data_IF_347338793700
#
_entry.id   IF_347338793700
#
_cell.length_a   1.000
_cell.length_b   1.000
_cell.length_c   1.000
_cell.angle_alpha   90.00
_cell.angle_beta   90.00
_cell.angle_gamma   90.00
#
_symmetry.space_group_name_H-M   'P 1'
#
loop_
_entity.id
_entity.type
_entity.pdbx_description
1 polymer ?
#
# COMPACT_ATOMS: atom_id res chain seq x y z
N UNK A 1 -13.20 24.56 -2.09
CA UNK A 1 -12.15 25.04 -1.54
C UNK A 1 -11.03 25.68 -1.99
N UNK A 2 -10.70 25.01 -3.26
CA UNK A 2 -8.94 25.44 -3.73
C UNK A 2 -9.24 26.84 -4.49
N UNK A 3 -10.66 27.02 -4.88
CA UNK A 3 -10.72 28.33 -5.69
C UNK A 3 -10.74 29.54 -4.02
N UNK A 4 -11.04 29.32 -2.63
CA UNK A 4 -10.71 30.17 -2.15
C UNK A 4 -9.47 30.36 -1.59
N UNK A 5 -8.97 30.06 -1.79
CA UNK A 5 -6.84 29.92 -1.91
C UNK A 5 -6.98 30.05 -0.30
N UNK A 6 -7.18 29.22 0.92
CA UNK A 6 -6.77 29.81 2.45
C UNK A 6 -5.62 29.43 2.43
N UNK A 7 -5.13 29.82 3.47
CA UNK A 7 -3.48 29.68 4.23
C UNK A 7 -2.97 28.63 4.19
N UNK A 8 -4.24 27.73 4.80
CA UNK A 8 -3.38 26.31 4.60
C UNK A 8 -5.02 25.17 4.58
N UNK A 9 -4.44 24.36 3.43
CA UNK A 9 -5.28 23.31 3.07
C UNK A 9 -5.36 21.78 3.87
N UNK A 10 -6.04 21.59 4.24
CA UNK A 10 -6.44 20.40 4.51
C UNK A 10 -7.03 19.36 3.65
N UNK A 11 -6.58 18.12 2.96
CA UNK A 11 -6.99 17.60 2.34
C UNK A 11 -7.15 15.74 2.56
N UNK A 12 -8.17 15.09 2.56
CA UNK A 12 -8.12 14.08 3.10
C UNK A 12 -8.49 12.42 1.79
N UNK A 13 -7.79 11.97 1.57
CA UNK A 13 -7.74 11.22 -0.04
C UNK A 13 -8.17 11.61 -1.32
N UNK A 14 -7.84 12.77 -1.19
CA UNK A 14 -7.92 13.57 -2.38
C UNK A 14 -7.65 13.11 -3.85
N UNK A 15 -7.13 12.28 -4.19
CA UNK A 15 -6.89 11.40 -5.63
C UNK A 15 -8.04 10.82 -5.62
N UNK A 16 -8.68 9.88 -4.82
CA UNK A 16 -9.65 8.91 -4.60
C UNK A 16 -10.94 9.70 -5.33
N UNK A 17 -11.43 8.50 -6.16
CA UNK A 17 -12.40 9.09 -7.26
C UNK A 17 -12.19 9.87 -8.60
N UNK A 18 -10.82 10.25 -8.84
CA UNK A 18 -10.52 11.10 -10.06
C UNK A 18 -9.58 9.96 -11.29
N UNK A 19 -10.53 10.72 -11.98
CA UNK A 19 -9.12 10.18 -13.42
C UNK A 19 -7.70 10.50 -13.82
N UNK A 20 -7.07 9.76 -14.26
CA UNK A 20 -5.49 10.29 -14.31
C UNK A 20 -5.63 12.11 -14.35
N UNK A 21 -6.12 12.26 -15.66
CA UNK A 21 -6.25 14.02 -15.90
C UNK A 21 -6.45 14.78 -14.61
N UNK A 22 -7.66 14.18 -14.20
CA UNK A 22 -7.98 15.12 -12.56
C UNK A 22 -6.41 15.23 -11.34
N UNK A 23 -5.93 14.01 -11.72
CA UNK A 23 -5.20 14.02 -10.31
C UNK A 23 -3.96 14.57 -11.24
N UNK A 24 -3.47 14.56 -12.22
CA UNK A 24 -2.43 15.50 -12.81
C UNK A 24 -2.53 17.30 -12.90
N UNK A 25 -3.62 17.33 -13.00
CA UNK A 25 -4.42 18.81 -13.06
C UNK A 25 -3.91 18.74 -11.49
N UNK A 26 -4.74 18.50 -10.19
CA UNK A 26 -4.57 18.30 -9.23
C UNK A 26 -3.16 18.24 -8.61
N UNK A 27 -1.53 17.72 -8.71
CA UNK A 27 -0.85 17.86 -8.47
C UNK A 27 0.05 19.34 -8.81
N UNK A 28 -0.19 19.62 -10.18
CA UNK A 28 0.39 20.93 -10.89
C UNK A 28 -0.34 22.15 -10.00
N UNK A 29 -1.24 21.75 -9.90
CA UNK A 29 -2.08 22.73 -8.82
C UNK A 29 -1.81 23.16 -7.89
N UNK A 30 -1.63 21.95 -6.73
CA UNK A 30 -0.49 21.71 -5.59
C UNK A 30 0.48 22.37 -5.51
N UNK A 31 1.77 21.83 -6.44
CA UNK A 31 3.05 22.35 -6.92
C UNK A 31 3.28 23.65 -6.99
N UNK A 32 1.62 24.86 -6.81
CA UNK A 32 2.03 26.06 -7.35
C UNK A 32 1.33 26.86 -6.36
N UNK A 33 1.02 25.72 -5.80
CA UNK A 33 -0.24 26.84 -4.41
C UNK A 33 0.65 27.17 -3.31
N UNK A 34 0.76 28.50 -2.96
CA UNK A 34 1.14 29.60 -2.30
C UNK A 34 1.15 29.45 -0.78
N UNK A 35 -0.13 28.52 -0.38
CA UNK A 35 -0.04 28.05 0.92
C UNK A 35 0.07 26.86 1.73
N UNK A 36 0.16 26.63 2.58
CA UNK A 36 0.59 25.06 3.18
C UNK A 36 -0.26 24.00 2.90
N UNK A 37 -0.39 23.31 2.69
CA UNK A 37 -0.86 22.07 2.20
C UNK A 37 -0.74 20.77 3.29
N UNK A 38 -1.32 20.11 4.07
CA UNK A 38 -1.49 19.20 4.31
C UNK A 38 -1.98 18.27 3.98
N UNK A 39 -1.70 16.52 3.37
CA UNK A 39 -2.89 15.82 2.90
C UNK A 39 -2.07 14.29 3.56
N UNK A 40 -3.87 13.46 3.39
CA UNK A 40 -3.18 12.34 3.99
C UNK A 40 -3.92 11.48 2.51
N UNK A 41 -3.25 10.86 2.33
CA UNK A 41 -3.29 9.36 1.23
C UNK A 41 -2.26 8.33 0.97
N UNK A 42 -2.72 7.23 0.60
CA UNK A 42 -2.47 5.88 0.40
C UNK A 42 -1.53 6.43 -1.29
N UNK A 43 -1.87 7.14 -2.02
CA UNK A 43 -1.42 7.43 -3.31
C UNK A 43 0.72 7.71 -3.31
N UNK A 44 0.76 6.82 -3.47
CA UNK A 44 2.60 7.00 -3.48
C UNK A 44 3.49 7.78 -4.63
N UNK A 45 2.65 7.61 -5.72
CA UNK A 45 2.82 8.40 -6.76
C UNK A 45 2.46 9.56 -6.59
N UNK A 46 1.31 10.07 -6.27
CA UNK A 46 1.01 11.70 -5.76
C UNK A 46 1.34 12.39 -4.69
N UNK A 47 2.50 11.39 -3.68
CA UNK A 47 3.42 11.87 -2.83
C UNK A 47 4.71 12.09 -3.29
N UNK A 48 4.87 10.96 -4.11
CA UNK A 48 6.44 11.79 -4.70
C UNK A 48 6.43 13.14 -5.67
N UNK A 49 5.24 13.73 -6.35
CA UNK A 49 5.19 14.26 -7.33
C UNK A 49 5.10 15.93 -6.13
N UNK A 50 4.16 16.00 -5.22
CA UNK A 50 3.78 16.97 -4.40
C UNK A 50 4.31 16.91 -3.19
N UNK A 51 4.62 16.10 -2.38
CA UNK A 51 5.27 16.17 -0.70
C UNK A 51 6.58 17.13 -0.87
N UNK A 52 6.61 17.93 -0.04
CA UNK A 52 8.46 18.09 0.21
C UNK A 52 8.49 17.68 1.53
N UNK A 53 7.69 17.43 2.23
CA UNK A 53 7.77 16.76 3.92
C UNK A 53 7.04 15.62 3.86
N UNK A 54 7.49 14.37 4.36
CA UNK A 54 6.36 13.44 5.27
C UNK A 54 6.18 13.37 6.40
N UNK A 55 5.15 13.24 7.15
CA UNK A 55 4.83 12.94 7.95
C UNK A 55 4.43 11.35 8.28
N UNK A 56 5.69 10.59 9.43
CA UNK A 56 5.39 9.35 9.25
C UNK A 56 4.79 9.35 11.07
N UNK A 57 3.54 8.16 11.02
CA UNK A 57 2.80 8.41 11.96
C UNK A 57 2.92 6.99 12.70
N UNK A 58 3.87 6.61 13.54
CA UNK A 58 4.35 4.98 13.85
C UNK A 58 4.27 4.98 15.49
N UNK A 59 3.56 3.82 15.93
CA UNK A 59 3.50 3.54 17.39
C UNK A 59 3.73 4.90 18.10
N UNK A 60 2.28 5.59 17.98
CA UNK A 60 2.30 6.78 18.42
C UNK A 60 3.29 7.86 18.91
N UNK A 61 3.84 7.98 17.90
CA UNK A 61 4.52 8.89 17.48
C UNK A 61 4.84 9.65 16.07
N UNK A 62 4.91 10.91 16.28
CA UNK A 62 5.03 11.57 14.19
C UNK A 62 6.02 11.95 14.23
N UNK A 63 6.75 11.23 13.51
CA UNK A 63 8.38 11.54 12.78
C UNK A 63 8.39 12.45 11.44
N UNK A 64 8.82 13.64 11.42
CA UNK A 64 8.55 14.00 10.25
C UNK A 64 9.94 14.15 9.26
N UNK A 65 10.00 13.41 8.15
CA UNK A 65 11.24 13.37 7.14
C UNK A 65 10.95 14.71 5.96
N UNK A 66 12.00 14.69 5.65
CA UNK A 66 12.48 15.74 4.35
C UNK A 66 12.47 15.44 3.20
N UNK A 67 11.86 15.96 2.37
CA UNK A 67 11.87 15.06 1.12
C UNK A 67 10.51 14.19 0.71
N UNK A 68 10.51 13.45 -0.89
CA UNK A 68 9.20 13.12 -1.37
C UNK A 68 8.88 11.43 -0.64
N UNK A 69 8.15 10.56 -1.29
CA UNK A 69 7.52 9.49 -0.60
C UNK A 69 9.36 8.64 -0.94
N UNK A 70 9.82 8.50 -2.06
CA UNK A 70 10.71 7.84 -2.45
C UNK A 70 12.44 8.33 -1.12
N UNK A 71 12.25 9.44 -1.30
CA UNK A 71 13.25 9.71 -0.28
C UNK A 71 13.08 8.91 1.31
N UNK A 72 11.69 9.51 1.35
CA UNK A 72 10.91 8.65 3.01
C UNK A 72 11.33 7.65 2.78
N UNK A 73 11.20 6.52 1.74
CA UNK A 73 11.34 5.21 1.73
C UNK A 73 12.71 4.51 2.18
N UNK A 74 13.63 5.31 1.33
CA UNK A 74 14.80 4.99 1.46
C UNK A 74 15.35 5.14 2.59
N UNK A 75 15.17 6.12 3.63
CA UNK A 75 15.54 6.74 4.96
C UNK A 75 15.07 5.25 5.77
N UNK A 76 13.67 5.42 5.44
CA UNK A 76 13.34 4.59 6.90
C UNK A 76 13.65 2.35 6.27
N UNK A 77 13.69 2.62 5.07
CA UNK A 77 14.69 1.42 4.92
C UNK A 77 16.11 1.01 5.51
N UNK A 78 16.53 2.26 5.50
CA UNK A 78 17.59 2.27 6.38
C UNK A 78 17.86 2.25 7.69
N UNK A 79 16.80 3.00 8.46
CA UNK A 79 16.89 2.79 9.40
C UNK A 79 16.17 1.39 9.79
N UNK A 80 15.57 0.72 9.26
CA UNK A 80 14.87 -0.44 9.68
C UNK A 80 15.91 -1.70 9.81
N UNK A 81 17.01 -1.22 9.08
CA UNK A 81 17.89 -2.35 8.47
C UNK A 81 18.86 -2.21 9.95
N UNK A 82 18.96 -0.72 10.29
CA UNK A 82 19.97 -0.60 11.05
C UNK A 82 19.05 -0.75 12.79
N UNK A 83 17.85 -0.78 13.07
CA UNK A 83 17.27 -1.05 14.12
C UNK A 83 17.45 -2.71 14.37
N UNK A 84 17.23 -3.51 13.10
CA UNK A 84 17.42 -5.15 12.84
C UNK A 84 18.80 -5.50 13.08
N UNK A 85 20.03 -4.55 12.92
CA UNK A 85 21.27 -5.40 13.57
C UNK A 85 22.08 -4.79 14.74
N UNK A 86 20.67 -3.73 15.38
CA UNK A 86 21.02 -3.47 16.91
C UNK A 86 19.88 -5.21 17.58
N UNK A 87 19.03 -5.04 16.83
CA UNK A 87 18.28 -6.27 17.49
C UNK A 87 18.73 -7.27 17.78
N UNK A 88 19.44 -7.87 16.88
CA UNK A 88 20.13 -8.86 16.41
C UNK A 88 21.43 -9.01 17.43
N UNK A 89 22.42 -7.76 17.52
CA UNK A 89 22.58 -7.97 18.19
C UNK A 89 22.89 -7.99 20.00
N UNK A 90 21.48 -7.05 20.65
CA UNK A 90 20.93 -8.21 21.49
C UNK A 90 20.45 -8.57 22.04
N UNK A 91 19.91 -9.79 21.01
CA UNK A 91 19.64 -11.60 20.82
C UNK A 91 20.96 -11.82 21.15
N UNK A 92 22.02 -11.72 20.54
CA UNK A 92 23.19 -12.42 20.68
C UNK A 92 23.96 -12.11 22.82
N UNK A 93 23.44 -10.90 22.51
CA UNK A 93 23.83 -10.61 24.27
C UNK A 93 22.89 -11.39 25.30
N UNK A 94 21.51 -10.68 25.08
CA UNK A 94 20.74 -11.94 25.96
C UNK A 94 20.95 -13.44 25.80
N UNK A 95 21.68 -13.96 24.80
CA UNK A 95 21.65 -15.60 24.65
C UNK A 95 22.65 -16.02 25.11
N UNK A 96 23.76 -14.89 25.57
CA UNK A 96 25.32 -15.25 25.99
C UNK A 96 24.92 -15.18 27.61
N UNK A 97 24.14 -13.93 28.25
CA UNK A 97 23.68 -13.89 29.61
C UNK A 97 22.76 -14.81 30.11
N UNK A 98 21.53 -15.49 29.47
CA UNK A 98 21.32 -16.42 29.61
C UNK A 98 21.82 -17.61 30.02
N UNK A 99 22.84 -17.81 28.89
CA UNK A 99 24.13 -18.98 29.24
C UNK A 99 24.92 -19.27 30.63
N UNK A 100 25.45 -17.61 31.01
CA UNK A 100 25.99 -17.31 31.74
C UNK A 100 25.16 -17.82 33.33
N UNK A 101 23.88 -17.27 33.33
CA UNK A 101 22.93 -17.45 34.42
C UNK A 101 22.83 -18.83 34.43
N UNK A 102 22.80 -19.69 33.62
CA UNK A 102 22.78 -21.34 33.18
C UNK A 102 23.71 -21.84 34.13
N UNK A 103 24.86 -21.37 33.98
CA UNK A 103 26.31 -22.00 34.90
C UNK A 103 26.57 -21.75 36.15
N UNK A 104 26.90 -22.93 36.54
CA UNK A 104 27.33 -23.05 38.08
C UNK A 104 27.14 -22.38 38.95
N UNK A 105 26.14 -22.70 40.38
CA UNK A 105 26.39 -21.69 41.49
C UNK A 105 27.44 -20.61 41.92
N UNK A 106 28.97 -21.59 41.62
CA UNK A 106 29.61 -20.88 42.46
C UNK A 106 30.62 -20.06 41.77
N UNK A 107 29.67 -19.17 40.69
CA UNK A 107 30.07 -18.12 39.90
C UNK A 107 29.23 -16.85 40.42
N UNK A 108 28.08 -16.87 41.31
CA UNK A 108 27.15 -16.03 41.38
C UNK A 108 27.31 -15.00 42.29
N UNK A 109 28.65 -15.19 43.45
CA UNK A 109 28.60 -14.19 44.75
C UNK A 109 29.48 -12.78 43.83
N UNK A 110 28.24 -12.10 44.62
CA UNK A 110 28.39 -10.29 44.37
C UNK A 110 28.36 -9.82 43.10
N UNK A 111 28.64 -9.49 42.16
CA UNK A 111 28.28 -9.32 40.19
C UNK A 111 26.90 -9.50 39.96
N UNK A 112 26.22 -10.59 40.33
CA UNK A 112 24.83 -11.23 39.65
C UNK A 112 23.89 -10.54 39.89
N UNK A 113 23.46 -9.85 41.10
CA UNK A 113 21.89 -8.73 40.78
C UNK A 113 22.09 -7.96 39.98
N UNK A 114 23.04 -7.23 39.63
CA UNK A 114 23.33 -5.85 38.92
C UNK A 114 23.14 -6.74 37.44
N UNK A 115 23.60 -7.80 36.87
CA UNK A 115 23.67 -8.43 35.72
C UNK A 115 22.45 -9.00 35.59
N UNK A 116 21.61 -9.73 36.57
CA UNK A 116 19.95 -10.29 36.57
C UNK A 116 19.06 -8.99 36.48
N UNK A 117 19.26 -7.84 37.07
CA UNK A 117 18.85 -6.72 36.43
C UNK A 117 18.45 -6.51 34.89
N UNK A 118 19.82 -6.20 34.63
CA UNK A 118 19.94 -5.27 32.84
C UNK A 118 19.45 -6.97 32.32
N UNK A 119 19.24 -8.18 32.70
CA UNK A 119 18.89 -8.90 32.05
C UNK A 119 17.41 -9.05 31.92
N UNK A 120 16.77 -8.65 33.17
CA UNK A 120 15.20 -8.55 33.06
C UNK A 120 15.02 -7.41 32.31
N UNK A 121 15.80 -6.35 31.81
CA UNK A 121 15.12 -4.89 31.57
C UNK A 121 15.44 -5.03 30.31
N UNK A 122 16.68 -6.07 29.47
CA UNK A 122 16.53 -6.16 28.34
C UNK A 122 15.05 -7.22 27.70
N UNK A 123 14.43 -7.97 28.62
CA UNK A 123 13.73 -8.77 27.91
C UNK A 123 12.44 -7.86 28.26
N UNK A 124 12.59 -7.05 28.98
CA UNK A 124 10.91 -6.22 28.96
C UNK A 124 11.06 -5.44 27.59
N UNK A 125 12.33 -4.62 27.22
CA UNK A 125 12.34 -4.47 25.85
C UNK A 125 11.69 -4.75 24.77
N UNK A 126 12.56 -6.43 24.60
CA UNK A 126 12.21 -7.38 23.57
C UNK A 126 11.24 -7.92 23.32
N UNK A 127 9.86 -7.58 24.54
CA UNK A 127 8.62 -8.03 24.45
C UNK A 127 7.96 -6.82 23.69
N UNK A 128 8.26 -5.54 23.88
CA UNK A 128 7.87 -4.48 23.10
C UNK A 128 7.85 -4.44 21.82
N UNK A 129 8.59 -5.33 21.26
CA UNK A 129 9.06 -5.57 20.09
C UNK A 129 8.59 -6.12 18.71
N UNK A 130 7.83 -7.32 19.45
CA UNK A 130 7.19 -8.38 18.81
C UNK A 130 5.98 -7.78 17.72
N UNK A 131 5.71 -6.85 17.61
CA UNK A 131 4.63 -7.30 16.34
C UNK A 131 5.05 -8.00 15.03
N UNK A 132 4.10 -8.98 14.81
CA UNK A 132 4.26 -10.49 13.87
C UNK A 132 4.11 -9.39 12.68
N UNK A 133 5.11 -9.41 11.71
CA UNK A 133 5.04 -9.03 10.28
C UNK A 133 3.76 -10.49 9.82
N UNK A 134 2.55 -9.96 9.42
CA UNK A 134 1.33 -10.67 8.75
C UNK A 134 2.03 -11.05 7.22
N UNK A 135 2.51 -12.44 7.07
CA UNK A 135 2.10 -12.81 5.95
C UNK A 135 1.19 -13.27 5.42
N UNK A 136 0.64 -12.60 4.50
CA UNK A 136 -0.77 -12.92 3.88
C UNK A 136 -0.05 -14.05 2.79
N UNK A 137 -0.25 -15.79 2.87
CA UNK A 137 -0.17 -16.29 2.15
C UNK A 137 -1.50 -16.86 1.38
N UNK A 138 -1.57 -16.68 -0.34
CA UNK A 138 -2.76 -16.76 -1.42
C UNK A 138 -2.37 -17.63 -2.06
N UNK A 139 -2.80 -18.87 -1.50
CA UNK A 139 -2.22 -20.03 -2.37
C UNK A 139 -2.60 -19.42 -4.03
N UNK A 140 -2.22 -20.22 -4.79
CA UNK A 140 -1.95 -20.60 -6.07
C UNK A 140 -4.15 -20.96 -6.48
N UNK A 141 -4.68 -20.58 -7.46
CA UNK A 141 -6.13 -21.44 -7.55
C UNK A 141 -5.79 -21.83 -8.86
N UNK A 142 -6.66 -22.96 -9.30
CA UNK A 142 -6.69 -23.90 -9.98
C UNK A 142 -6.22 -23.13 -11.82
N UNK A 143 -5.61 -23.74 -12.35
CA UNK A 143 -4.65 -23.53 -13.49
C UNK A 143 -5.92 -22.90 -14.91
N UNK A 144 -6.06 -21.14 -15.01
CA UNK A 144 -7.01 -21.03 -16.54
C UNK A 144 -6.80 -21.87 -17.31
N UNK A 145 -8.08 -21.97 -18.30
CA UNK A 145 -7.58 -22.59 -19.27
C UNK A 145 -7.30 -21.38 -20.60
N UNK A 146 -7.11 -21.78 -22.13
CA UNK A 146 -6.81 -20.61 -22.95
C UNK A 146 -7.35 -19.75 -22.91
N UNK A 147 -8.83 -19.78 -22.84
CA UNK A 147 -9.66 -18.62 -22.69
C UNK A 147 -10.03 -18.15 -21.60
N UNK A 148 -9.77 -16.85 -21.03
CA UNK A 148 -10.37 -16.52 -19.91
C UNK A 148 -11.83 -15.56 -20.17
N UNK A 149 -11.53 -14.60 -20.73
CA UNK A 149 -12.75 -13.25 -21.03
C UNK A 149 -12.48 -13.05 -22.79
N UNK A 150 -13.08 -13.02 -23.40
CA UNK A 150 -13.13 -12.94 -24.99
C UNK A 150 -14.74 -11.84 -25.39
N UNK A 151 -14.40 -10.57 -25.78
CA UNK A 151 -15.48 -9.66 -25.81
C UNK A 151 -15.37 -9.50 -27.57
N UNK A 152 -16.32 -9.88 -28.11
CA UNK A 152 -16.73 -9.80 -29.28
C UNK A 152 -17.57 -8.50 -29.77
N UNK A 153 -17.50 -7.34 -30.46
CA UNK A 153 -18.26 -6.54 -30.58
C UNK A 153 -19.30 -5.93 -29.99
N UNK A 154 -18.35 -5.81 -28.53
CA UNK A 154 -19.87 -5.75 -27.38
C UNK A 154 -19.80 -4.25 -27.52
N UNK A 155 -21.50 -3.73 -27.76
CA UNK A 155 -21.60 -2.49 -27.45
C UNK A 155 -22.83 -2.29 -26.34
N UNK A 156 -22.86 -0.76 -25.66
CA UNK A 156 -23.63 -0.55 -24.88
C UNK A 156 -23.46 0.86 -24.44
N UNK A 157 -24.74 1.28 -24.63
CA UNK A 157 -25.67 2.48 -24.22
C UNK A 157 -26.67 2.77 -22.94
N UNK A 158 -26.75 3.85 -22.56
CA UNK A 158 -27.84 4.26 -21.31
C UNK A 158 -28.64 5.23 -22.10
N UNK A 159 -29.58 5.48 -22.21
CA UNK A 159 -30.75 5.80 -22.96
C UNK A 159 -29.62 6.96 -24.00
N UNK A 160 -29.30 7.94 -24.56
CA UNK A 160 -28.93 8.95 -25.38
C UNK A 160 -27.39 8.21 -25.26
N UNK A 161 -26.69 7.94 -24.12
CA UNK A 161 -24.99 8.05 -23.53
C UNK A 161 -24.94 6.44 -24.79
N UNK A 162 -23.61 6.87 -25.11
CA UNK A 162 -23.51 5.58 -26.06
C UNK A 162 -21.98 5.44 -25.07
N UNK A 163 -21.50 4.58 -24.34
CA UNK A 163 -20.35 3.89 -23.87
C UNK A 163 -19.32 3.35 -24.27
N UNK A 164 -19.90 2.30 -25.43
CA UNK A 164 -18.52 1.58 -26.27
C UNK A 164 -19.75 1.24 -27.56
N UNK A 165 -18.87 1.18 -28.73
CA UNK A 165 -19.57 0.59 -29.66
C UNK A 165 -18.35 -0.09 -30.46
N UNK A 166 -18.76 -1.52 -30.69
CA UNK A 166 -17.70 -2.30 -31.26
C UNK A 166 -16.08 -2.83 -30.07
N UNK A 167 -16.71 -2.96 -29.18
CA UNK A 167 -15.39 -3.40 -28.12
C UNK A 167 -15.57 -4.56 -28.48
N UNK A 168 -13.86 -4.68 -29.00
CA UNK A 168 -13.12 -6.24 -28.58
C UNK A 168 -11.74 -6.43 -27.82
N UNK A 169 -12.03 -7.18 -27.38
CA UNK A 169 -10.57 -8.04 -26.82
C UNK A 169 -10.79 -9.09 -26.24
N UNK A 170 -10.03 -9.54 -25.72
CA UNK A 170 -9.40 -11.22 -25.25
C UNK A 170 -8.36 -11.02 -23.94
N UNK A 171 -8.85 -11.30 -22.74
CA UNK A 171 -7.68 -11.68 -21.72
C UNK A 171 -7.40 -12.43 -21.64
N UNK A 172 -5.45 -12.49 -21.70
CA UNK A 172 -4.24 -13.56 -21.47
C UNK A 172 -5.00 -14.19 -20.33
N UNK A 173 -4.63 -15.39 -20.34
CA UNK A 173 -4.94 -16.16 -19.17
C UNK A 173 -2.99 -15.93 -18.45
N UNK A 174 -3.35 -15.83 -16.73
CA UNK A 174 -2.69 -15.66 -15.88
C UNK A 174 -1.80 -13.56 -16.01
N UNK A 175 -2.67 -13.25 -16.78
CA UNK A 175 -2.13 -11.69 -16.79
C UNK A 175 -2.56 -11.37 -16.19
N UNK A 176 -2.48 -9.22 -15.88
CA UNK A 176 -3.25 -8.34 -15.04
C UNK A 176 -3.17 -7.34 -16.12
N UNK A 177 -4.73 -6.82 -16.40
CA UNK A 177 -4.86 -5.62 -17.64
C UNK A 177 -5.57 -4.91 -16.48
N UNK A 178 -4.76 -3.38 -16.84
CA UNK A 178 -5.63 -2.04 -16.22
C UNK A 178 -6.37 -1.74 -17.08
N UNK A 179 -7.66 -1.36 -16.69
CA UNK A 179 -8.15 -0.69 -17.38
C UNK A 179 -8.52 1.09 -17.39
N UNK A 180 -8.02 1.66 -18.11
CA UNK A 180 -8.03 3.03 -17.57
C UNK A 180 -8.87 3.83 -18.70
N UNK A 181 -9.33 5.27 -18.40
CA UNK A 181 -10.08 6.13 -18.97
C UNK A 181 -10.61 7.14 -18.10
N UNK A 182 -11.66 7.94 -18.72
CA UNK A 182 -11.91 9.50 -17.46
C UNK A 182 -13.20 8.84 -16.67
N UNK A 183 -13.42 9.25 -16.13
CA UNK A 183 -14.77 9.31 -15.40
C UNK A 183 -16.06 9.33 -16.28
N UNK A 184 -17.02 7.92 -15.87
CA UNK A 184 -18.30 8.27 -17.11
C UNK A 184 -17.88 7.52 -18.11
N UNK A 185 -16.37 7.17 -18.39
CA UNK A 185 -16.24 6.32 -19.64
C UNK A 185 -16.92 4.67 -19.74
N UNK A 186 -17.59 4.39 -18.77
CA UNK A 186 -17.97 2.82 -18.25
C UNK A 186 -17.15 2.24 -17.74
N UNK A 187 -15.74 2.28 -16.99
CA UNK A 187 -14.91 1.09 -16.56
C UNK A 187 -16.05 0.17 -15.77
N UNK A 188 -16.68 0.84 -14.84
CA UNK A 188 -17.69 -0.16 -13.99
C UNK A 188 -18.94 -0.78 -14.76
N UNK A 189 -18.96 -0.18 -15.61
CA UNK A 189 -20.48 -0.89 -16.41
C UNK A 189 -19.52 -1.84 -17.07
N UNK A 190 -18.17 -2.41 -17.79
CA UNK A 190 -17.62 -3.27 -18.39
C UNK A 190 -17.61 -4.25 -17.51
N UNK A 191 -16.79 -4.01 -16.15
CA UNK A 191 -16.92 -4.99 -14.89
C UNK A 191 -18.39 -5.70 -14.76
N UNK A 192 -19.24 -5.30 -14.50
CA UNK A 192 -20.38 -5.44 -14.40
C UNK A 192 -20.85 -6.28 -15.09
N UNK A 193 -20.62 -5.79 -16.75
CA UNK A 193 -21.31 -6.78 -17.77
C UNK A 193 -20.27 -7.95 -18.09
N UNK A 194 -19.36 -7.86 -17.70
CA UNK A 194 -17.83 -9.02 -17.64
C UNK A 194 -18.89 -9.85 -16.30
N UNK A 195 -18.92 -9.73 -15.02
CA UNK A 195 -19.89 -10.63 -14.01
C UNK A 195 -21.48 -10.51 -14.34
N UNK A 196 -21.81 -10.49 -15.26
CA UNK A 196 -23.08 -10.51 -15.49
C UNK A 196 -24.44 -10.36 -14.71
N UNK A 197 -23.33 -8.79 -14.44
CA UNK A 197 -24.79 -7.69 -13.29
C UNK A 197 -25.71 -6.88 -14.33
N UNK A 198 -24.75 -6.53 -15.26
CA UNK A 198 -25.22 -5.92 -16.48
C UNK A 198 -25.50 -6.37 -18.05
N UNK A 199 -26.56 -6.27 -18.67
CA UNK A 199 -26.86 -6.91 -20.23
C UNK A 199 -25.74 -5.79 -20.95
N UNK A 200 -25.76 -6.85 -22.00
CA UNK A 200 -24.68 -5.49 -23.00
C UNK A 200 -26.31 -5.80 -23.98
N UNK A 201 -26.32 -4.81 -24.95
CA UNK A 201 -26.91 -4.61 -26.20
C UNK A 201 -26.44 -5.12 -27.36
N UNK A 202 -25.22 -5.49 -27.64
CA UNK A 202 -24.75 -6.37 -28.56
C UNK A 202 -23.70 -6.80 -28.64
N UNK A 203 -23.25 -7.64 -29.48
CA UNK A 203 -21.94 -8.73 -29.33
C UNK A 203 -22.35 -9.63 -27.75
N UNK A 204 -21.11 -10.29 -28.02
CA UNK A 204 -21.23 -11.51 -27.02
C UNK A 204 -19.99 -11.01 -26.14
N UNK A 205 -20.08 -11.70 -24.59
CA UNK A 205 -19.19 -12.03 -23.90
C UNK A 205 -19.04 -13.32 -23.66
N UNK A 206 -17.74 -13.78 -24.03
CA UNK A 206 -17.13 -15.61 -23.76
C UNK A 206 -16.35 -15.66 -22.02
N UNK A 207 -17.11 -15.63 -21.03
CA UNK A 207 -16.02 -16.36 -20.06
C UNK A 207 -15.71 -17.68 -20.10
N UNK A 208 -14.55 -18.01 -19.73
CA UNK A 208 -14.19 -19.68 -19.78
C UNK A 208 -14.50 -20.15 -18.60
N UNK A 209 -14.82 -21.48 -19.19
CA UNK A 209 -15.16 -22.50 -17.92
C UNK A 209 -15.03 -22.42 -16.87
N UNK A 210 -13.54 -22.37 -16.39
CA UNK A 210 -12.69 -22.52 -15.69
C UNK A 210 -12.53 -21.40 -14.55
N UNK A 211 -13.13 -19.94 -14.95
CA UNK A 211 -13.10 -18.77 -14.18
C UNK A 211 -14.24 -18.89 -13.24
N UNK A 212 -13.68 -18.46 -12.04
CA UNK A 212 -14.73 -18.24 -11.01
C UNK A 212 -14.69 -17.11 -10.62
#
# INVERSE_FOLDING_TARGET
LLLQKPDILLLDEPTNHLDAESIDWLEQHLQQYAGTVICITHDRYFLDHVAGWILELDRGEGIPWKGNYSSWLDQKTKRMAQEEKQVSKRRKTLERELEWINMAPKARHAKGKARLNSYEALLNEDQKEREAKLEIFIPNGPRLGNKVIEAQHVAKAFGDKLLFDDLNFMLPPNGIVGVIGPNGAGKTTLFKMIMGMESIDKGTFEVGETVQ
#
